data_IF_268081857465
#
_entry.id   IF_268081857465
#
_cell.length_a   1.000
_cell.length_b   1.000
_cell.length_c   1.000
_cell.angle_alpha   90.00
_cell.angle_beta   90.00
_cell.angle_gamma   90.00
#
_symmetry.space_group_name_H-M   'P 1'
#
loop_
_entity.id
_entity.type
_entity.pdbx_description
1 polymer ?
#
# COMPACT_ATOMS: atom_id res chain seq x y z
N UNK A 1 32.83 -57.70 -57.06
CA UNK A 1 31.48 -57.43 -56.76
C UNK A 1 31.46 -56.23 -57.20
N UNK A 2 29.91 -56.20 -56.95
CA UNK A 2 29.96 -54.51 -55.95
C UNK A 2 28.15 -54.77 -55.45
N UNK A 3 28.52 -55.19 -53.90
CA UNK A 3 28.07 -54.33 -53.44
C UNK A 3 26.78 -53.27 -53.15
N UNK A 4 26.20 -52.63 -54.36
CA UNK A 4 25.38 -51.29 -54.30
C UNK A 4 23.89 -51.60 -54.47
N UNK A 5 23.31 -52.68 -53.61
CA UNK A 5 21.88 -53.14 -53.93
C UNK A 5 21.66 -53.74 -52.69
N UNK A 6 22.42 -53.54 -51.44
CA UNK A 6 22.17 -53.89 -49.68
C UNK A 6 22.16 -52.83 -49.12
N UNK A 7 22.44 -51.65 -49.38
CA UNK A 7 23.05 -50.21 -48.41
C UNK A 7 22.08 -49.45 -48.99
N UNK A 8 20.86 -49.83 -49.51
CA UNK A 8 19.87 -48.05 -49.80
C UNK A 8 18.11 -48.68 -48.68
N UNK A 9 18.58 -49.58 -47.72
CA UNK A 9 17.80 -49.48 -46.64
C UNK A 9 18.14 -49.04 -44.74
N UNK A 10 19.63 -48.91 -44.42
CA UNK A 10 20.00 -48.51 -43.07
C UNK A 10 20.13 -47.31 -42.80
N UNK A 11 19.85 -46.23 -43.31
CA UNK A 11 20.26 -44.79 -43.23
C UNK A 11 18.91 -43.90 -43.04
N UNK A 12 17.63 -44.67 -42.47
CA UNK A 12 16.64 -44.13 -42.58
C UNK A 12 16.00 -43.90 -40.97
N UNK A 13 17.09 -44.48 -39.94
CA UNK A 13 17.18 -44.10 -38.68
C UNK A 13 18.07 -43.97 -37.69
N UNK A 14 19.04 -43.12 -37.91
CA UNK A 14 19.39 -42.87 -36.96
C UNK A 14 19.98 -40.57 -37.31
N UNK A 15 18.95 -39.91 -37.63
CA UNK A 15 19.56 -39.00 -37.40
C UNK A 15 18.70 -37.56 -36.80
N UNK A 16 17.77 -38.29 -35.80
CA UNK A 16 17.00 -37.68 -34.94
C UNK A 16 17.29 -37.78 -33.24
N UNK A 17 18.95 -38.10 -32.89
CA UNK A 17 19.62 -37.94 -31.85
C UNK A 17 20.63 -37.21 -31.27
N UNK A 18 20.89 -36.52 -32.21
CA UNK A 18 21.70 -35.37 -31.72
C UNK A 18 21.43 -33.96 -31.75
N UNK A 19 19.90 -33.38 -31.14
CA UNK A 19 20.47 -32.15 -31.31
C UNK A 19 19.51 -31.77 -29.69
N UNK A 20 20.18 -32.32 -28.54
CA UNK A 20 19.99 -31.56 -27.28
C UNK A 20 21.26 -31.39 -26.55
N UNK A 21 22.92 -30.80 -27.18
CA UNK A 21 23.40 -30.81 -26.18
C UNK A 21 24.36 -29.41 -26.78
N UNK A 22 23.30 -28.21 -27.12
CA UNK A 22 24.07 -27.06 -27.23
C UNK A 22 23.24 -25.94 -26.71
N UNK A 23 22.01 -25.61 -26.00
CA UNK A 23 21.37 -25.13 -25.69
C UNK A 23 21.79 -23.62 -24.97
N UNK A 24 23.21 -23.35 -25.41
CA UNK A 24 23.57 -21.80 -25.10
C UNK A 24 23.03 -20.74 -25.24
N UNK A 25 22.53 -20.35 -24.28
CA UNK A 25 21.81 -19.07 -23.80
C UNK A 25 22.63 -18.10 -24.92
N UNK A 26 21.32 -17.77 -25.96
CA UNK A 26 20.78 -16.05 -25.87
C UNK A 26 19.39 -16.34 -26.29
N UNK A 27 18.79 -15.75 -25.41
CA UNK A 27 17.76 -15.56 -24.87
C UNK A 27 18.33 -13.45 -25.48
N UNK A 28 18.42 -12.89 -26.12
CA UNK A 28 18.16 -11.58 -26.14
C UNK A 28 16.98 -11.06 -25.42
N UNK A 29 17.35 -10.49 -23.91
CA UNK A 29 16.27 -10.06 -22.91
C UNK A 29 15.80 -9.11 -23.86
N UNK A 30 14.80 -9.15 -24.70
CA UNK A 30 13.29 -7.93 -24.85
C UNK A 30 12.99 -7.11 -23.54
N UNK A 31 13.46 -6.55 -23.33
CA UNK A 31 13.41 -5.17 -22.34
C UNK A 31 12.05 -5.51 -22.51
N UNK A 32 10.99 -6.28 -21.67
CA UNK A 32 9.50 -6.01 -22.01
C UNK A 32 9.15 -4.32 -21.79
N UNK A 33 8.50 -4.30 -23.41
CA UNK A 33 8.38 -2.99 -23.84
C UNK A 33 7.17 -2.47 -22.67
N UNK A 34 7.43 -1.75 -21.60
CA UNK A 34 6.80 -0.68 -20.87
C UNK A 34 5.43 -1.23 -21.37
N UNK A 35 4.52 -2.25 -20.98
CA UNK A 35 3.26 -1.95 -20.94
C UNK A 35 2.91 -1.21 -20.61
N UNK A 36 2.04 0.12 -21.31
CA UNK A 36 0.94 1.27 -21.11
C UNK A 36 -0.06 1.11 -20.57
N UNK A 37 -0.02 0.21 -19.22
CA UNK A 37 -0.97 0.05 -18.42
C UNK A 37 -1.36 1.37 -17.58
N UNK A 38 -2.79 2.09 -17.41
CA UNK A 38 -2.97 2.75 -16.99
C UNK A 38 -2.74 3.08 -15.35
N UNK A 39 -2.46 4.03 -14.59
CA UNK A 39 -2.07 4.43 -13.32
C UNK A 39 -3.02 3.16 -12.84
N UNK A 40 -2.64 2.70 -11.45
CA UNK A 40 -3.49 2.23 -10.36
C UNK A 40 -3.30 2.51 -9.17
N UNK A 41 -4.11 2.67 -8.43
CA UNK A 41 -4.05 2.81 -6.47
C UNK A 41 -4.79 1.97 -5.56
N UNK A 42 -3.29 1.66 -5.24
CA UNK A 42 -3.68 1.04 -3.88
C UNK A 42 -3.82 1.03 -2.52
N UNK A 43 -5.27 0.87 -1.94
CA UNK A 43 -5.26 1.81 -0.98
C UNK A 43 -5.19 0.23 0.23
N UNK A 44 -4.26 0.92 1.03
CA UNK A 44 -4.06 -0.37 2.28
C UNK A 44 -4.65 0.49 3.42
N UNK A 45 -5.64 -0.17 3.64
CA UNK A 45 -6.80 0.27 4.82
C UNK A 45 -6.88 -0.14 6.51
N UNK A 46 -5.87 0.96 6.91
CA UNK A 46 -5.85 0.28 8.18
C UNK A 46 -7.25 0.34 9.52
N UNK A 47 -7.54 -0.01 9.11
CA UNK A 47 -9.34 -0.14 10.09
C UNK A 47 -9.97 0.02 11.41
N UNK A 48 -9.80 1.10 12.08
CA UNK A 48 -9.77 1.46 13.45
C UNK A 48 -8.84 2.36 13.80
N UNK A 49 -8.32 3.01 13.00
CA UNK A 49 -7.23 4.35 13.42
C UNK A 49 -6.02 4.16 14.07
N UNK A 50 -5.25 3.89 13.21
CA UNK A 50 -3.52 3.39 13.63
C UNK A 50 -3.04 4.04 14.67
N UNK A 51 -2.63 3.48 15.66
CA UNK A 51 -1.88 4.32 16.62
C UNK A 51 -0.05 4.90 16.17
N UNK A 52 -0.21 6.16 15.04
CA UNK A 52 0.54 6.26 13.90
C UNK A 52 2.25 7.37 14.83
N UNK A 53 1.83 7.56 16.19
CA UNK A 53 3.25 7.94 17.02
C UNK A 53 3.94 6.64 17.85
N UNK A 54 3.42 5.09 17.36
CA UNK A 54 4.28 4.03 17.82
C UNK A 54 4.45 3.19 16.47
N UNK A 55 4.34 3.98 15.43
CA UNK A 55 5.14 3.39 14.06
C UNK A 55 5.66 4.67 13.44
N UNK A 56 5.65 5.53 13.40
CA UNK A 56 6.03 6.62 11.88
C UNK A 56 6.39 8.06 12.43
N UNK A 57 6.11 7.81 13.41
CA UNK A 57 6.10 9.58 14.10
C UNK A 57 6.55 9.51 15.72
N UNK A 58 7.43 8.46 16.01
CA UNK A 58 7.95 8.24 17.37
C UNK A 58 8.18 9.45 17.91
N UNK A 59 8.02 9.36 19.28
CA UNK A 59 8.69 10.64 20.18
C UNK A 59 9.15 9.59 21.53
N UNK A 60 10.85 9.22 21.28
CA UNK A 60 11.61 8.14 22.24
C UNK A 60 11.88 9.30 23.16
N UNK A 61 11.59 8.70 24.70
CA UNK A 61 11.98 9.69 25.88
C UNK A 61 10.64 10.37 25.96
N UNK A 62 9.67 11.08 25.20
CA UNK A 62 8.79 11.64 25.61
C UNK A 62 8.07 10.85 26.77
N UNK A 63 6.78 11.32 27.24
CA UNK A 63 5.96 11.00 28.37
C UNK A 63 4.86 10.46 27.78
N UNK A 64 4.40 10.72 26.07
CA UNK A 64 3.89 10.21 25.33
C UNK A 64 4.35 9.16 24.14
N UNK A 65 5.31 8.88 24.25
CA UNK A 65 6.41 7.89 23.24
C UNK A 65 5.78 6.42 23.99
N UNK A 66 5.31 5.29 22.85
CA UNK A 66 5.84 4.27 23.21
C UNK A 66 6.93 3.37 24.11
N UNK A 67 7.11 2.30 24.37
CA UNK A 67 7.88 1.47 24.43
C UNK A 67 9.18 0.82 23.56
N UNK A 68 8.25 0.95 21.76
CA UNK A 68 9.26 0.64 21.08
C UNK A 68 9.96 1.36 20.84
N UNK A 69 11.63 0.91 20.22
CA UNK A 69 12.45 1.58 19.83
C UNK A 69 12.66 1.96 18.20
N UNK A 70 13.15 3.53 18.10
CA UNK A 70 13.07 3.59 16.46
C UNK A 70 14.43 3.07 15.64
N UNK A 71 14.01 2.90 14.46
CA UNK A 71 15.16 2.35 13.22
C UNK A 71 15.26 2.97 12.49
N UNK A 72 16.82 3.21 11.76
CA UNK A 72 16.67 3.28 10.54
C UNK A 72 16.08 2.90 9.14
N UNK A 73 15.48 3.82 8.61
CA UNK A 73 15.31 3.46 6.89
C UNK A 73 16.04 3.84 5.58
N UNK A 74 15.67 3.08 4.80
CA UNK A 74 16.60 3.72 3.43
C UNK A 74 15.61 5.50 2.96
N UNK A 75 15.12 5.60 4.15
CA UNK A 75 14.51 7.53 4.45
C UNK A 75 15.15 7.93 5.59
N UNK A 76 14.31 9.20 5.45
CA UNK A 76 14.41 10.46 6.01
C UNK A 76 14.24 9.74 7.37
N UNK A 77 13.12 9.07 7.44
CA UNK A 77 12.41 8.62 8.33
C UNK A 77 13.11 7.89 9.50
N UNK A 78 13.27 8.01 10.85
CA UNK A 78 13.28 6.69 12.06
C UNK A 78 11.60 6.06 11.72
N UNK A 79 11.33 5.17 12.05
CA UNK A 79 10.44 4.20 12.33
C UNK A 79 10.35 3.04 13.02
N UNK A 80 9.21 2.20 13.64
CA UNK A 80 9.03 1.59 14.68
C UNK A 80 10.43 0.10 14.30
N UNK A 81 10.59 -0.29 14.90
CA UNK A 81 11.40 -1.56 15.44
C UNK A 81 10.64 -3.19 14.64
N UNK A 82 9.38 -2.98 15.10
CA UNK A 82 8.69 -3.92 14.42
C UNK A 82 8.46 -3.46 13.14
N UNK A 83 8.96 -2.95 12.48
CA UNK A 83 8.94 -2.44 10.83
C UNK A 83 10.39 -2.87 9.89
N UNK A 84 10.85 -3.77 10.12
CA UNK A 84 12.59 -3.84 9.64
C UNK A 84 12.39 -4.48 8.54
N UNK A 85 11.20 -4.71 7.63
CA UNK A 85 11.16 -4.68 6.09
C UNK A 85 10.96 -3.86 5.64
N UNK A 86 10.01 -3.19 5.99
CA UNK A 86 9.38 -1.66 5.52
C UNK A 86 10.15 -0.62 5.37
N UNK A 87 10.92 -0.77 6.63
CA UNK A 87 12.22 0.61 6.86
C UNK A 87 13.58 0.09 5.81
N UNK A 88 13.32 -1.24 4.89
CA UNK A 88 14.00 -1.17 3.42
C UNK A 88 13.47 -0.12 2.41
N UNK A 89 12.18 -0.39 2.63
CA UNK A 89 10.95 -0.25 1.20
C UNK A 89 11.17 1.49 1.56
N UNK A 90 11.16 2.21 2.45
CA UNK A 90 11.12 3.24 2.83
C UNK A 90 11.66 4.73 1.69
N UNK A 91 12.87 4.28 1.19
CA UNK A 91 12.88 5.19 -0.03
C UNK A 91 11.79 4.77 -1.43
N UNK A 92 10.42 4.23 -1.33
CA UNK A 92 9.84 4.67 -2.10
C UNK A 92 8.21 5.15 -1.09
N UNK A 93 8.30 5.52 -0.09
CA UNK A 93 7.49 6.36 0.32
C UNK A 93 7.85 7.97 1.01
N UNK A 94 6.73 8.56 0.71
CA UNK A 94 6.56 9.45 1.45
C UNK A 94 5.38 9.84 2.91
N UNK A 95 6.12 10.05 4.18
CA UNK A 95 5.21 10.10 5.40
C UNK A 95 4.60 11.41 5.30
N UNK A 96 3.58 11.70 5.50
CA UNK A 96 3.04 13.50 5.71
C UNK A 96 2.73 13.19 7.24
N UNK A 97 3.07 13.57 7.95
CA UNK A 97 3.01 13.37 9.63
C UNK A 97 2.02 14.11 10.20
N UNK A 98 1.53 15.20 9.41
CA UNK A 98 0.79 16.65 9.85
C UNK A 98 -0.55 16.84 9.56
N UNK A 99 -1.24 15.29 9.59
CA UNK A 99 -3.04 15.07 9.61
C UNK A 99 -3.40 15.60 10.66
N UNK A 100 -4.37 16.72 10.37
CA UNK A 100 -4.99 17.24 11.55
C UNK A 100 -6.87 17.42 11.31
N UNK A 101 -7.37 16.71 11.62
CA UNK A 101 -8.86 17.34 11.45
C UNK A 101 -9.52 17.44 13.22
N UNK A 102 -11.03 16.88 12.98
CA UNK A 102 -12.44 16.88 13.96
C UNK A 102 -12.72 15.75 14.21
N UNK A 103 -12.67 14.85 13.23
CA UNK A 103 -13.41 14.13 13.46
C UNK A 103 -12.61 12.76 13.49
N UNK A 104 -13.62 11.69 14.98
CA UNK A 104 -12.78 11.33 15.88
C UNK A 104 -13.91 9.68 15.92
N UNK A 105 -15.10 9.77 14.93
CA UNK A 105 -15.84 8.76 15.07
C UNK A 105 -15.44 8.04 13.77
N UNK A 106 -15.55 6.57 13.53
CA UNK A 106 -14.88 5.07 12.75
C UNK A 106 -15.79 5.68 11.82
N UNK A 107 -17.33 5.97 11.62
CA UNK A 107 -17.88 5.85 10.32
C UNK A 107 -17.70 7.12 9.90
N UNK A 108 -18.02 7.98 10.16
CA UNK A 108 -17.48 9.91 9.65
C UNK A 108 -16.23 9.73 9.38
N UNK A 109 -15.36 9.24 10.18
CA UNK A 109 -13.90 9.51 9.99
C UNK A 109 -13.66 8.67 8.78
N UNK A 110 -13.93 7.86 8.59
CA UNK A 110 -14.00 6.75 7.17
C UNK A 110 -14.85 7.28 6.06
N UNK A 111 -15.63 7.71 6.44
CA UNK A 111 -15.98 8.47 4.99
C UNK A 111 -15.58 9.89 5.05
N UNK A 112 -15.18 10.48 5.85
CA UNK A 112 -14.45 11.63 5.88
C UNK A 112 -12.95 11.45 5.03
N UNK A 113 -12.22 11.04 5.64
CA UNK A 113 -11.26 10.63 4.71
C UNK A 113 -11.13 9.72 3.17
N UNK A 114 -11.94 9.31 2.96
CA UNK A 114 -12.39 8.57 1.79
C UNK A 114 -13.24 9.75 0.68
N UNK A 115 -13.89 10.33 1.18
CA UNK A 115 -14.57 11.27 0.19
C UNK A 115 -14.12 13.06 0.24
N UNK A 116 -13.26 13.11 1.06
CA UNK A 116 -12.60 14.50 1.43
C UNK A 116 -14.21 15.27 1.85
N UNK A 117 -15.57 14.70 1.76
CA UNK A 117 -16.60 15.33 2.55
C UNK A 117 -16.57 15.43 4.14
N UNK A 118 -16.60 16.89 4.64
CA UNK A 118 -17.32 16.61 6.10
C UNK A 118 -18.50 16.03 6.05
N UNK A 119 -18.54 14.83 6.73
CA UNK A 119 -20.09 14.33 7.06
C UNK A 119 -21.56 15.44 7.79
N UNK A 120 -22.14 15.75 7.09
CA UNK A 120 -23.22 16.55 7.96
C UNK A 120 -23.75 15.66 9.28
N UNK A 121 -23.70 16.33 10.18
CA UNK A 121 -24.08 16.23 11.41
C UNK A 121 -25.67 15.21 11.45
N UNK A 122 -26.40 15.86 10.64
CA UNK A 122 -27.87 15.32 10.83
C UNK A 122 -28.29 13.64 9.35
N UNK A 123 -27.25 13.72 9.17
CA UNK A 123 -27.51 12.47 8.45
C UNK A 123 -26.42 11.10 9.35
N UNK A 124 -27.85 9.90 9.53
CA UNK A 124 -27.26 9.23 10.68
C UNK A 124 -26.58 7.80 10.06
N UNK A 125 -26.17 7.94 8.60
CA UNK A 125 -25.76 6.48 8.12
C UNK A 125 -25.05 7.46 6.48
N UNK A 126 -23.87 7.45 6.35
CA UNK A 126 -23.03 7.19 5.54
C UNK A 126 -22.63 6.05 4.73
N UNK A 127 -23.23 6.32 3.10
CA UNK A 127 -22.72 5.28 2.25
C UNK A 127 -21.00 5.72 1.92
N UNK A 128 -19.94 5.16 2.85
CA UNK A 128 -18.51 5.06 2.54
C UNK A 128 -18.38 4.06 1.76
N UNK A 129 -17.88 4.77 -0.09
CA UNK A 129 -18.49 4.25 -0.93
C UNK A 129 -17.38 2.78 -0.82
N UNK A 130 -17.71 1.44 -1.41
CA UNK A 130 -17.24 0.29 -1.23
C UNK A 130 -16.08 0.49 -2.59
N UNK A 131 -14.57 0.37 -1.87
CA UNK A 131 -14.43 0.29 -3.14
C UNK A 131 -14.00 -0.90 -2.80
N UNK A 132 -13.34 -2.20 -3.98
CA UNK A 132 -12.87 -3.20 -3.94
C UNK A 132 -12.18 -4.01 -2.88
N UNK A 133 -12.66 -3.85 -1.68
CA UNK A 133 -11.71 -4.71 -0.67
C UNK A 133 -11.83 -6.76 -1.00
N UNK A 134 -10.70 -6.43 -1.87
CA UNK A 134 -10.17 -7.84 -2.17
C UNK A 134 -9.85 -9.05 -0.61
N UNK A 135 -10.09 -8.34 0.37
CA UNK A 135 -10.42 -9.35 1.59
C UNK A 135 -11.96 -9.82 1.80
N UNK A 136 -12.70 -8.95 1.36
CA UNK A 136 -13.98 -9.63 1.60
C UNK A 136 -14.78 -10.90 1.52
N UNK A 137 -13.49 -11.47 1.01
CA UNK A 137 -13.93 -13.19 1.16
C UNK A 137 -14.67 -13.99 -0.07
N UNK A 138 -14.52 -13.36 -1.35
CA UNK A 138 -15.36 -14.01 -2.44
C UNK A 138 -14.45 -15.17 -2.60
N UNK A 139 -15.30 -16.76 -2.87
CA UNK A 139 -14.29 -17.28 -2.81
C UNK A 139 -13.58 -17.75 -4.32
N UNK A 140 -14.00 -16.91 -5.47
CA UNK A 140 -13.13 -17.02 -6.98
C UNK A 140 -12.02 -16.43 -7.18
N UNK A 141 -11.79 -15.47 -5.55
CA UNK A 141 -10.31 -14.46 -5.50
C UNK A 141 -9.10 -15.50 -5.07
N UNK A 142 -10.03 -16.25 -4.19
CA UNK A 142 -8.99 -16.96 -3.13
C UNK A 142 -8.50 -18.25 -4.29
N UNK A 143 -9.42 -18.93 -4.89
CA UNK A 143 -8.88 -19.85 -6.21
C UNK A 143 -7.80 -19.38 -7.12
N UNK A 144 -7.79 -18.19 -7.51
CA UNK A 144 -6.64 -17.42 -8.17
C UNK A 144 -5.46 -17.48 -7.46
N UNK A 145 -5.40 -17.31 -6.45
CA UNK A 145 -4.09 -16.88 -5.23
C UNK A 145 -3.65 -18.46 -5.20
N UNK A 146 -4.29 -19.71 -5.36
CA UNK A 146 -3.76 -20.72 -5.12
C UNK A 146 -2.42 -21.20 -6.61
N UNK A 147 -2.73 -21.02 -7.42
CA UNK A 147 -2.31 -20.67 -8.91
C UNK A 147 -0.59 -19.97 -8.74
N UNK A 148 -0.41 -19.16 -7.78
CA UNK A 148 0.56 -18.60 -7.33
C UNK A 148 1.77 -19.92 -6.81
N UNK A 149 3.36 -19.51 -7.21
CA UNK A 149 4.05 -20.42 -6.85
C UNK A 149 3.77 -20.20 -5.02
N UNK A 150 4.38 -21.19 -4.38
CA UNK A 150 4.27 -21.45 -3.04
C UNK A 150 5.06 -20.73 -2.63
N UNK A 151 6.31 -20.11 -2.98
CA UNK A 151 7.45 -18.74 -3.05
C UNK A 151 6.68 -17.94 -2.47
N UNK A 152 6.08 -17.44 -3.27
CA UNK A 152 5.28 -16.02 -4.01
C UNK A 152 4.14 -15.64 -2.84
N UNK A 153 3.66 -16.87 -2.43
CA UNK A 153 2.57 -16.80 -0.96
C UNK A 153 3.19 -16.20 0.37
N UNK A 154 4.35 -17.30 -0.05
CA UNK A 154 5.19 -17.32 1.43
C UNK A 154 5.87 -15.89 1.76
N UNK A 155 6.05 -14.99 0.73
CA UNK A 155 6.14 -13.57 1.09
C UNK A 155 5.42 -12.37 1.46
N UNK A 156 4.51 -12.38 1.29
CA UNK A 156 3.19 -12.14 1.78
C UNK A 156 2.10 -12.42 3.16
N UNK A 157 2.77 -13.92 3.58
CA UNK A 157 2.57 -15.16 4.99
C UNK A 157 0.81 -15.44 4.33
N UNK A 158 0.78 -15.58 5.47
CA UNK A 158 -0.94 -16.16 5.53
C UNK A 158 -1.58 -15.77 6.23
N UNK A 159 -1.92 -14.66 6.35
CA UNK A 159 -2.45 -13.40 6.96
C UNK A 159 -4.01 -13.15 5.88
N UNK A 160 -5.02 -12.62 6.14
CA UNK A 160 -5.92 -12.29 5.13
C UNK A 160 -5.76 -11.02 4.39
N UNK A 161 -4.67 -10.09 5.53
CA UNK A 161 -4.15 -9.05 4.66
C UNK A 161 -3.09 -9.30 3.30
N UNK A 162 -2.27 -10.35 4.14
CA UNK A 162 -0.98 -10.74 3.29
C UNK A 162 -1.70 -11.42 1.57
N UNK A 163 -2.84 -12.04 1.89
CA UNK A 163 -3.37 -12.73 0.69
C UNK A 163 -3.95 -11.61 -0.20
N UNK A 164 -4.71 -10.58 0.42
CA UNK A 164 -4.97 -9.21 -0.33
C UNK A 164 -4.18 -8.60 -1.26
N UNK A 165 -2.93 -8.16 0.10
CA UNK A 165 -1.74 -7.40 -0.73
C UNK A 165 -1.30 -8.41 -2.07
N UNK A 166 -1.37 -9.56 -2.54
CA UNK A 166 -0.72 -10.16 -3.27
C UNK A 166 -1.69 -10.28 -4.42
N UNK A 167 -3.11 -10.56 -3.95
CA UNK A 167 -4.39 -10.57 -5.12
C UNK A 167 -4.65 -8.83 -5.77
N UNK A 168 -4.14 -7.77 -4.88
CA UNK A 168 -3.92 -6.61 -5.21
C UNK A 168 -2.76 -6.11 -6.27
N UNK A 169 -1.46 -7.00 -6.14
CA UNK A 169 -0.30 -6.87 -7.18
C UNK A 169 -0.58 -7.58 -8.30
N UNK A 170 -1.72 -8.85 -8.31
CA UNK A 170 -2.46 -9.24 -9.68
C UNK A 170 -3.06 -8.39 -10.29
N UNK A 171 -3.87 -7.37 -9.44
CA UNK A 171 -5.29 -6.93 -10.23
C UNK A 171 -4.24 -5.77 -10.96
N UNK A 172 -3.79 -4.60 -10.10
CA UNK A 172 -2.77 -3.60 -10.79
C UNK A 172 -2.06 -4.51 -12.34
N UNK A 173 -1.68 -5.40 -12.01
CA UNK A 173 -1.13 -6.41 -13.43
C UNK A 173 -2.17 -6.28 -14.36
N UNK A 174 -3.27 -6.75 -14.17
CA UNK A 174 -4.33 -6.42 -14.88
C UNK A 174 -4.87 -5.33 -15.49
N UNK A 175 -4.21 -4.07 -14.80
CA UNK A 175 -4.98 -2.49 -14.87
C UNK A 175 -5.92 -1.88 -13.97
N UNK A 176 -6.85 -2.83 -13.19
CA UNK A 176 -7.37 -2.71 -12.14
C UNK A 176 -7.38 -0.72 -11.95
N UNK A 177 -7.85 -0.14 -11.93
CA UNK A 177 -7.63 1.37 -11.43
C UNK A 177 -7.70 1.32 -9.80
N UNK A 178 -8.27 0.77 -9.06
CA UNK A 178 -8.28 1.64 -7.92
C UNK A 178 -8.59 0.05 -7.17
N UNK A 179 -8.05 -0.59 -6.12
CA UNK A 179 -7.88 -1.78 -5.25
C UNK A 179 -7.46 -1.79 -3.29
N UNK A 180 -8.08 -2.15 -2.83
CA UNK A 180 -8.63 -1.62 -1.43
C UNK A 180 -7.99 -3.20 -1.15
N UNK A 181 -7.28 -3.31 -0.02
CA UNK A 181 -6.64 -3.83 0.94
C UNK A 181 -7.25 -3.46 2.57
N UNK A 182 -7.88 -4.19 3.38
CA UNK A 182 -7.98 -3.81 4.56
C UNK A 182 -6.80 -5.00 5.53
N UNK A 183 -6.89 -4.31 6.51
CA UNK A 183 -6.10 -5.03 7.71
C UNK A 183 -7.06 -4.24 9.34
N UNK A 184 -7.64 -4.67 9.95
CA UNK A 184 -8.53 -4.34 10.70
C UNK A 184 -7.98 -4.22 12.17
N UNK A 185 -8.55 -4.00 13.22
CA UNK A 185 -8.43 -3.96 14.47
C UNK A 185 -7.08 -3.06 14.91
N UNK A 186 -7.00 -1.75 14.66
CA UNK A 186 -5.95 -1.32 14.85
C UNK A 186 -7.24 -0.17 16.14
N UNK A 187 -8.07 -0.28 16.67
CA UNK A 187 -9.12 0.44 17.61
C UNK A 187 -8.74 -0.08 18.98
N UNK A 188 -7.29 0.31 19.36
CA UNK A 188 -6.24 -0.53 20.32
C UNK A 188 -6.72 0.78 22.07
N UNK A 189 -7.99 0.28 22.02
CA UNK A 189 -8.24 1.20 23.60
C UNK A 189 -6.96 0.41 25.04
N UNK A 190 -6.81 -0.77 24.75
CA UNK A 190 -6.48 -1.32 25.67
C UNK A 190 -4.66 -2.32 25.41
N UNK A 191 -4.41 -2.64 26.36
CA UNK A 191 -2.75 -2.99 25.92
C UNK A 191 -1.99 -2.89 24.70
N UNK A 192 -1.77 -1.91 24.10
CA UNK A 192 -1.99 -1.63 22.57
C UNK A 192 -0.63 -2.28 22.20
N UNK A 193 0.74 -2.08 22.99
CA UNK A 193 1.42 -2.63 22.88
C UNK A 193 1.58 -4.00 22.74
N UNK A 194 1.05 -4.80 23.23
CA UNK A 194 1.06 -6.15 22.92
C UNK A 194 0.09 -6.92 21.69
N UNK A 195 -0.92 -5.91 21.49
CA UNK A 195 -1.50 -6.11 19.86
C UNK A 195 -0.78 -5.27 18.47
N UNK A 196 0.25 -4.70 19.06
CA UNK A 196 1.07 -3.91 17.82
C UNK A 196 2.18 -5.03 17.79
N UNK A 197 2.62 -5.37 18.72
CA UNK A 197 4.11 -5.79 18.48
C UNK A 197 3.73 -7.44 17.95
N UNK A 198 2.81 -8.19 18.10
CA UNK A 198 2.43 -9.54 18.05
C UNK A 198 1.76 -10.10 17.18
N UNK A 199 0.86 -8.65 16.56
CA UNK A 199 -0.57 -9.20 16.00
C UNK A 199 -0.48 -8.15 14.33
N UNK A 200 -0.21 -7.10 14.65
CA UNK A 200 -0.33 -5.98 13.90
C UNK A 200 0.87 -5.37 12.87
N UNK A 201 1.91 -5.41 13.56
CA UNK A 201 3.17 -4.38 12.87
C UNK A 201 3.85 -5.99 12.56
N UNK A 202 4.01 -6.90 12.45
CA UNK A 202 4.44 -7.96 11.69
C UNK A 202 3.64 -8.68 10.78
N UNK A 203 2.37 -8.39 10.43
CA UNK A 203 1.35 -8.68 9.09
C UNK A 203 1.48 -7.61 8.50
N UNK A 204 1.78 -6.12 9.28
CA UNK A 204 2.09 -5.16 8.15
C UNK A 204 3.31 -5.21 7.25
N UNK A 205 4.53 -5.40 7.98
CA UNK A 205 5.45 -5.69 8.14
C UNK A 205 5.78 -6.44 6.72
N UNK A 206 5.37 -7.47 6.79
CA UNK A 206 5.67 -8.96 5.91
C UNK A 206 5.07 -8.60 4.45
N UNK A 207 3.36 -8.25 5.03
CA UNK A 207 2.53 -8.02 3.19
C UNK A 207 2.78 -7.04 2.36
N UNK A 208 2.74 -5.74 3.29
CA UNK A 208 3.27 -4.28 2.66
C UNK A 208 4.53 -4.24 1.72
N UNK A 209 5.76 -4.79 2.71
CA UNK A 209 6.83 -4.86 2.22
C UNK A 209 7.18 -5.53 1.02
N UNK A 210 6.38 -6.74 0.62
CA UNK A 210 6.38 -7.95 -0.61
C UNK A 210 5.49 -7.47 -1.52
N UNK A 211 4.42 -6.06 -1.33
CA UNK A 211 3.46 -5.67 -2.00
C UNK A 211 4.13 -4.80 -3.40
N UNK A 212 5.36 -3.54 -2.32
CA UNK A 212 6.47 -2.66 -2.77
C UNK A 212 7.02 -3.72 -3.76
N UNK A 213 8.19 -4.51 -3.12
CA UNK A 213 9.27 -4.87 -3.63
C UNK A 213 8.16 -5.65 -4.56
N UNK A 214 7.46 -6.46 -4.97
CA UNK A 214 6.86 -7.09 -5.86
C UNK A 214 6.74 -6.03 -7.08
N UNK A 215 5.75 -5.13 -6.82
CA UNK A 215 5.46 -3.60 -7.65
C UNK A 215 6.78 -3.23 -8.07
N UNK A 216 8.05 -2.84 -7.47
CA UNK A 216 9.10 -2.75 -8.14
C UNK A 216 9.73 -3.19 -9.00
N UNK A 217 9.81 -5.01 -8.50
CA UNK A 217 10.69 -6.02 -9.13
C UNK A 217 10.05 -5.87 -10.88
N UNK A 218 8.91 -5.14 -10.61
CA UNK A 218 7.97 -5.31 -11.86
C UNK A 218 7.58 -4.44 -12.77
N UNK A 219 8.61 -3.48 -12.61
CA UNK A 219 7.87 -2.24 -13.08
C UNK A 219 7.04 -1.12 -12.64
N UNK A 220 5.73 -2.23 -12.30
CA UNK A 220 4.60 -1.47 -11.98
C UNK A 220 4.73 -0.49 -10.89
N UNK A 221 5.66 -0.16 -9.77
CA UNK A 221 5.23 0.58 -8.67
C UNK A 221 5.54 2.24 -9.38
N UNK A 222 6.05 2.33 -10.54
CA UNK A 222 6.34 3.32 -11.22
C UNK A 222 5.07 4.49 -11.60
N UNK A 223 3.89 3.26 -12.36
CA UNK A 223 2.87 3.69 -12.36
C UNK A 223 1.60 3.53 -10.89
N UNK A 224 1.94 2.74 -9.91
CA UNK A 224 1.22 2.28 -8.90
C UNK A 224 0.99 3.08 -7.67
N UNK A 225 -0.23 4.08 -7.27
CA UNK A 225 -0.16 5.00 -6.56
C UNK A 225 -0.20 3.76 -5.08
N UNK A 226 0.34 3.54 -4.16
CA UNK A 226 0.12 3.15 -2.73
C UNK A 226 -0.13 3.89 -1.88
N UNK A 227 -1.50 4.06 -1.11
CA UNK A 227 -1.89 4.46 0.08
C UNK A 227 -1.93 4.11 0.89
N UNK A 228 -1.41 4.17 2.37
CA UNK A 228 -1.29 3.64 3.51
C UNK A 228 -2.44 4.99 4.51
N UNK A 229 -3.48 4.33 5.22
CA UNK A 229 -4.11 5.02 5.95
C UNK A 229 -4.97 4.68 6.61
N UNK A 230 -5.76 5.47 8.00
CA UNK A 230 -6.44 5.01 8.30
C UNK A 230 -7.87 6.33 8.87
N UNK A 231 -8.90 5.50 9.64
CA UNK A 231 -9.94 7.05 9.92
C UNK A 231 -9.20 8.42 10.49
N UNK A 232 -8.32 8.19 11.25
CA UNK A 232 -7.49 8.66 12.28
C UNK A 232 -6.54 8.18 13.06
N UNK A 233 -5.41 9.04 14.01
CA UNK A 233 -4.66 8.57 14.52
C UNK A 233 -5.18 7.87 16.12
N UNK A 234 -4.04 7.73 17.10
CA UNK A 234 -4.22 7.49 18.36
C UNK A 234 -3.64 8.54 19.33
N UNK A 235 -4.38 8.30 20.65
CA UNK A 235 -3.67 9.45 21.45
C UNK A 235 -2.27 9.70 21.54
N UNK A 236 -1.69 10.54 21.81
CA UNK A 236 0.00 10.73 22.34
C UNK A 236 -0.21 9.94 23.50
N UNK A 237 -1.03 10.36 24.51
CA UNK A 237 -1.45 10.15 25.96
C UNK A 237 -1.62 8.46 26.11
N UNK A 238 -1.02 7.66 26.83
CA UNK A 238 -1.44 6.15 27.18
C UNK A 238 -2.25 6.64 27.94
N UNK A 239 -3.90 5.69 27.59
CA UNK A 239 -4.75 5.25 28.77
C UNK A 239 -4.17 4.59 29.94
N UNK A 240 -5.16 4.82 30.71
CA UNK A 240 -5.31 3.71 32.56
C UNK A 240 -5.18 1.97 31.74
N UNK A 241 -5.81 1.67 30.67
CA UNK A 241 -5.95 0.42 30.51
C UNK A 241 -4.70 0.34 29.50
N UNK A 242 -3.49 1.26 29.31
CA UNK A 242 -2.46 -0.04 28.33
C UNK A 242 -2.73 0.98 27.40
N UNK A 243 -3.66 1.36 27.03
CA UNK A 243 -4.30 1.90 25.06
C UNK A 243 -3.88 3.39 24.94
N UNK A 244 -4.79 3.89 23.68
CA UNK A 244 -4.57 4.26 23.49
C UNK A 244 -6.16 4.98 22.59
N UNK A 245 -6.52 6.12 22.97
CA UNK A 245 -7.65 6.60 22.53
C UNK A 245 -8.20 7.09 21.45
N UNK A 246 -9.40 7.80 20.78
CA UNK A 246 -8.88 8.27 19.34
C UNK A 246 -8.63 10.06 19.30
N UNK A 247 -7.38 9.98 18.17
CA UNK A 247 -7.12 11.33 18.26
C UNK A 247 -6.73 11.78 16.71
N UNK A 248 -7.61 12.81 16.38
CA UNK A 248 -7.69 13.32 14.65
C UNK A 248 -6.65 14.67 14.71
N UNK A 249 -5.74 15.12 16.07
CA UNK A 249 -5.20 16.41 15.86
C UNK A 249 -4.12 16.24 15.31
N UNK A 250 -3.66 14.83 15.28
CA UNK A 250 -2.16 14.77 14.92
C UNK A 250 -1.86 13.23 14.14
N UNK A 251 -1.74 12.77 13.15
CA UNK A 251 -1.42 11.94 12.48
C UNK A 251 -0.92 11.75 11.82
N UNK A 252 -0.67 10.39 11.00
CA UNK A 252 0.25 10.29 9.88
C UNK A 252 -0.26 9.33 8.89
N UNK A 253 0.22 9.44 7.34
CA UNK A 253 -0.18 8.41 6.53
C UNK A 253 0.98 8.19 5.26
N UNK A 254 1.11 7.09 4.56
CA UNK A 254 2.37 7.05 3.71
C UNK A 254 1.52 7.79 2.61
N UNK A 255 2.39 7.89 1.64
CA UNK A 255 2.15 7.75 -0.23
C UNK A 255 3.40 7.43 -0.39
N UNK A 256 3.20 5.94 -1.58
CA UNK A 256 4.06 5.52 -2.22
C UNK A 256 4.12 5.00 -3.74
N UNK A 257 5.39 5.39 -4.58
CA UNK A 257 5.15 4.76 -6.29
C UNK A 257 4.46 6.00 -6.88
N UNK A 258 4.31 5.78 -7.98
CA UNK A 258 3.93 6.69 -8.72
C UNK A 258 4.26 8.79 -8.63
N UNK A 259 4.99 9.05 -8.79
CA UNK A 259 5.29 9.96 -8.98
C UNK A 259 5.80 11.07 -7.71
N UNK A 260 5.89 9.69 -6.43
CA UNK A 260 5.24 10.52 -5.31
C UNK A 260 7.16 10.52 -4.82
N UNK A 261 7.60 12.02 -4.11
CA UNK A 261 8.56 12.17 -3.29
C UNK A 261 8.86 11.35 -2.46
N UNK A 262 9.30 9.80 -2.94
CA UNK A 262 10.11 8.68 -1.90
C UNK A 262 11.14 8.78 -0.93
N UNK A 263 11.50 8.40 0.13
CA UNK A 263 12.10 9.05 1.51
C UNK A 263 11.64 10.17 2.72
N UNK A 264 10.99 10.93 1.63
CA UNK A 264 10.73 12.08 2.00
C UNK A 264 9.59 12.16 3.39
N UNK A 265 10.08 12.88 5.05
CA UNK A 265 8.97 13.31 5.88
C UNK A 265 8.30 14.74 5.63
N UNK A 266 7.49 14.71 5.34
CA UNK A 266 6.48 15.97 5.15
C UNK A 266 5.80 16.25 6.55
N UNK A 267 5.44 17.45 6.85
CA UNK A 267 5.16 18.11 8.10
C UNK A 267 5.57 17.20 9.41
N UNK A 268 5.51 18.27 10.51
CA UNK A 268 5.79 17.79 11.91
C UNK A 268 4.94 18.07 12.83
N UNK A 269 4.66 16.82 13.82
CA UNK A 269 3.81 17.42 14.97
C UNK A 269 4.77 17.52 16.56
N UNK A 270 4.72 18.11 17.48
CA UNK A 270 5.15 18.48 18.15
C UNK A 270 6.18 17.56 19.16
N UNK A 271 7.06 17.82 20.20
CA UNK A 271 8.01 16.88 20.69
C UNK A 271 7.24 15.91 21.44
N UNK A 272 6.32 16.01 21.59
CA UNK A 272 5.58 15.15 22.50
C UNK A 272 3.95 14.26 21.60
N UNK A 273 3.76 14.88 20.08
CA UNK A 273 3.29 14.53 19.51
C UNK A 273 1.84 14.66 19.22
N UNK A 274 1.63 15.53 20.64
CA UNK A 274 -0.10 16.18 20.92
C UNK A 274 -0.31 16.96 20.16
N UNK A 275 0.35 17.66 18.89
CA UNK A 275 -0.38 18.65 17.82
C UNK A 275 0.36 18.53 16.84
N UNK A 276 0.25 19.46 15.37
CA UNK A 276 0.73 19.73 14.28
C UNK A 276 1.73 20.96 15.29
N UNK A 277 3.00 20.58 14.34
CA UNK A 277 3.82 22.16 13.84
C UNK A 277 4.39 22.63 12.73
N UNK A 278 3.57 24.00 12.46
CA UNK A 278 3.61 24.14 10.72
C UNK A 278 2.29 24.10 10.26
N UNK A 279 2.21 23.41 8.74
CA UNK A 279 1.47 22.99 7.96
C UNK A 279 0.76 21.81 8.47
N UNK A 280 -0.49 21.80 8.68
CA UNK A 280 -1.71 21.21 8.80
C UNK A 280 -2.51 20.36 6.89
N UNK A 281 -2.37 19.15 6.73
CA UNK A 281 -3.14 18.78 6.37
C UNK A 281 -4.44 17.90 6.15
N UNK A 282 -5.23 18.20 6.08
CA UNK A 282 -6.83 17.84 5.89
C UNK A 282 -6.79 16.19 4.70
N UNK A 283 -7.98 15.78 4.65
CA UNK A 283 -8.11 14.53 4.11
C UNK A 283 -8.52 15.07 2.54
N UNK A 284 -8.85 16.18 1.88
CA UNK A 284 -9.31 17.04 1.08
C UNK A 284 -7.84 16.66 0.00
N UNK A 285 -6.54 17.41 0.78
CA UNK A 285 -5.56 17.96 0.18
C UNK A 285 -4.47 16.77 -0.39
N UNK A 286 -4.74 15.21 0.80
CA UNK A 286 -4.30 14.32 0.21
C UNK A 286 -4.97 13.44 -0.81
N UNK A 287 -6.58 13.85 -1.09
CA UNK A 287 -6.93 13.18 -2.22
C UNK A 287 -6.62 13.91 -3.23
N UNK A 288 -6.89 15.54 -3.34
CA UNK A 288 -6.31 16.30 -4.61
C UNK A 288 -4.98 16.11 -4.86
N UNK A 289 -3.62 15.46 -4.23
CA UNK A 289 -2.94 15.25 -4.03
C UNK A 289 -2.57 13.96 -4.81
N UNK A 290 -3.51 12.97 -4.54
CA UNK A 290 -3.93 11.32 -5.20
C UNK A 290 -4.52 11.78 -6.86
N UNK A 291 -5.24 12.59 -7.01
CA UNK A 291 -5.84 12.99 -8.16
C UNK A 291 -4.38 13.94 -9.13
N UNK A 292 -3.84 14.83 -8.42
CA UNK A 292 -2.55 14.85 -8.95
C UNK A 292 -1.67 13.99 -9.58
N UNK A 293 -1.30 13.09 -8.98
CA UNK A 293 -0.71 11.94 -9.28
C UNK A 293 -1.27 11.18 -10.08
N UNK A 294 -2.62 10.78 -10.14
CA UNK A 294 -3.52 10.29 -11.01
C UNK A 294 -3.46 11.15 -13.03
N UNK A 295 -3.92 12.29 -12.51
CA UNK A 295 -3.61 13.46 -13.88
C UNK A 295 -2.61 13.07 -14.49
N UNK A 296 -1.38 13.13 -14.04
CA UNK A 296 -0.15 13.07 -14.60
C UNK A 296 0.39 11.92 -15.68
N UNK A 297 -0.50 11.39 -16.46
CA UNK A 297 -0.22 9.99 -16.78
C UNK A 297 -0.76 10.62 -18.13
N UNK A 298 -0.05 10.63 -19.09
CA UNK A 298 -0.22 10.84 -20.67
C UNK A 298 -1.79 9.44 -21.46
N UNK A 299 -2.06 9.12 -20.29
CA UNK A 299 -2.70 7.58 -21.10
C UNK A 299 -3.82 8.12 -20.34
N UNK A 300 -4.15 8.80 -19.37
CA UNK A 300 -5.44 8.83 -18.90
C UNK A 300 -6.38 9.82 -19.37
N UNK A 301 -7.45 9.78 -20.20
CA UNK A 301 -8.25 10.72 -20.58
C UNK A 301 -8.57 11.73 -19.13
N UNK A 302 -9.87 12.93 -19.07
CA UNK A 302 -10.20 13.91 -18.27
C UNK A 302 -10.86 12.66 -17.10
N UNK A 303 -11.17 11.56 -17.57
CA UNK A 303 -12.48 10.32 -16.89
C UNK A 303 -11.57 10.59 -15.37
N UNK A 304 -11.96 11.50 -14.64
CA UNK A 304 -11.53 11.33 -13.16
C UNK A 304 -11.76 9.58 -12.83
N UNK A 305 -10.68 9.59 -11.71
CA UNK A 305 -10.69 8.61 -10.79
C UNK A 305 -12.35 8.29 -10.50
N UNK A 306 -12.74 9.61 -10.21
CA UNK A 306 -13.61 10.47 -9.18
C UNK A 306 -15.28 10.42 -10.23
N UNK A 307 -16.12 9.63 -9.78
CA UNK A 307 -17.19 9.44 -10.36
C UNK A 307 -17.62 8.40 -11.74
N UNK A 308 -18.25 7.21 -11.67
CA UNK A 308 -19.87 7.31 -11.70
C UNK A 308 -20.37 7.19 -10.27
N UNK A 309 -21.65 7.30 -9.62
CA UNK A 309 -22.16 7.43 -8.99
C UNK A 309 -23.10 5.75 -9.67
N UNK A 310 -22.47 4.92 -8.64
CA UNK A 310 -22.89 3.44 -8.29
C UNK A 310 -21.60 2.83 -8.59
N UNK A 311 -20.57 2.26 -8.83
CA UNK A 311 -19.44 1.79 -8.77
C UNK A 311 -18.39 1.86 -8.23
N UNK A 312 -18.58 2.86 -7.00
CA UNK A 312 -17.80 2.99 -5.83
C UNK A 312 -16.50 3.63 -6.12
N UNK A 313 -15.96 4.19 -4.77
CA UNK A 313 -15.08 5.22 -4.44
C UNK A 313 -15.42 6.79 -5.58
N UNK A 314 -16.49 7.49 -4.77
CA UNK A 314 -16.37 9.41 -5.23
C UNK A 314 -15.52 10.18 -4.26
N UNK A 315 -13.98 10.37 -4.89
CA UNK A 315 -13.32 10.98 -3.48
C UNK A 315 -13.90 12.47 -4.27
N UNK A 316 -14.51 13.26 -3.29
CA UNK A 316 -15.01 15.06 -4.35
C UNK A 316 -13.50 15.35 -3.87
N UNK A 317 -12.68 16.11 -4.60
CA UNK A 317 -11.89 17.15 -4.31
C UNK A 317 -12.48 18.85 -4.42
N UNK A 318 -13.24 18.77 -3.12
CA UNK A 318 -13.92 20.10 -3.30
C UNK A 318 -12.66 21.69 -2.55
N UNK A 319 -11.52 21.04 -3.21
CA UNK A 319 -10.99 22.38 -2.75
C UNK A 319 -9.38 22.01 -2.04
N UNK A 320 -9.24 20.84 -1.79
CA UNK A 320 -7.79 20.59 -1.08
C UNK A 320 -6.32 21.10 -1.91
N UNK A 321 -5.75 21.85 -1.10
CA UNK A 321 -4.50 22.01 -1.44
C UNK A 321 -3.27 20.40 -1.87
N UNK A 322 -2.58 20.41 -3.01
CA UNK A 322 -1.96 19.47 -3.36
C UNK A 322 -0.73 19.79 -2.28
N UNK A 323 -0.61 18.85 -1.54
CA UNK A 323 0.65 18.75 -1.03
C UNK A 323 2.14 18.40 -2.32
N UNK A 324 2.81 19.54 -2.49
CA UNK A 324 3.34 19.97 -3.38
C UNK A 324 5.11 19.13 -2.94
N UNK A 325 5.34 19.29 -1.60
CA UNK A 325 6.47 18.53 -0.85
C UNK A 325 6.41 17.07 -0.78
N UNK A 326 5.06 16.17 -1.59
CA UNK A 326 5.02 15.55 -1.86
C UNK A 326 5.10 14.19 -2.91
N UNK A 327 5.38 15.40 -3.92
CA UNK A 327 5.60 14.86 -5.21
C UNK A 327 7.22 15.05 -5.62
N UNK A 328 7.60 14.27 -6.80
CA UNK A 328 9.05 14.31 -7.22
C UNK A 328 9.50 14.90 -8.57
#
# INVERSE_FOLDING_TARGET
>A
MTRRHFLSRLLDASAAAIAVLNGGRMLCARAAEPVTRGRSVVLLWMGGGPSTIDLWDMKPGAATGGPFRPIRTSGEALICEHLPMLARQMHHFAIIRSMCTRETDHERGRYYVRTGCIPDPDVRKWASPHAWDVTAGRPENLSQLEREPVSARARYGEHDFGRGCLMARQLVERGVPFVEVSLSGWDNHHAIFHTLSDRQLPVLDRAMSALVEDLDQRGLLRNTLIVWMGEFGRTPRINNNGGRDHWARAWSILLGGAGIRGGAVIGQTSADGTRVVGDAFAPEDVLATVDRVWRASPDVGPASLFCRAGDGLCLQNDGGRVIEAALA
#
